data_IF_779273098793
#
_entry.id   IF_779273098793
#
_cell.length_a   1.000
_cell.length_b   1.000
_cell.length_c   1.000
_cell.angle_alpha   90.00
_cell.angle_beta   90.00
_cell.angle_gamma   90.00
#
_symmetry.space_group_name_H-M   'P 1'
#
loop_
_entity.id
_entity.type
_entity.pdbx_description
1 polymer ?
#
# COMPACT_ATOMS: atom_id res chain seq x y z
N UNK A 1 34.57 -15.65 -32.12
CA UNK A 1 33.49 -14.92 -32.49
C UNK A 1 33.48 -14.40 -31.46
N UNK A 2 34.26 -13.28 -31.02
CA UNK A 2 33.87 -12.51 -29.96
C UNK A 2 32.33 -11.17 -30.23
N UNK A 3 31.73 -11.27 -29.45
CA UNK A 3 30.19 -10.49 -29.56
C UNK A 3 30.51 -8.93 -29.37
N UNK A 4 31.14 -8.51 -30.56
CA UNK A 4 30.93 -6.65 -29.74
C UNK A 4 29.93 -6.40 -29.19
N UNK A 5 29.76 -6.48 -27.89
CA UNK A 5 28.49 -6.26 -26.85
C UNK A 5 28.79 -4.51 -26.63
N UNK A 6 28.27 -3.61 -28.49
CA UNK A 6 28.14 -2.25 -28.52
C UNK A 6 27.51 -2.07 -27.07
N UNK A 7 27.03 -0.98 -26.03
CA UNK A 7 26.41 -1.14 -24.91
C UNK A 7 25.16 -0.23 -25.89
N UNK A 8 24.27 -0.28 -25.25
CA UNK A 8 23.19 0.14 -26.10
C UNK A 8 23.00 2.02 -26.10
N UNK A 9 21.80 2.76 -26.85
CA UNK A 9 21.82 3.70 -26.90
C UNK A 9 21.30 4.41 -25.57
N UNK A 10 21.91 5.82 -25.42
CA UNK A 10 21.64 6.50 -23.91
C UNK A 10 20.55 6.02 -23.58
N UNK A 11 19.72 6.35 -24.67
CA UNK A 11 18.04 6.70 -24.34
C UNK A 11 17.29 5.09 -23.74
N UNK A 12 18.18 4.39 -24.82
CA UNK A 12 17.51 2.98 -24.10
C UNK A 12 17.77 2.48 -22.67
N UNK A 13 19.26 3.08 -22.38
CA UNK A 13 19.70 2.75 -21.21
C UNK A 13 18.69 3.73 -19.89
N UNK A 14 18.74 5.05 -20.05
CA UNK A 14 17.67 5.90 -19.08
C UNK A 14 16.49 4.66 -19.58
N UNK A 15 15.62 4.24 -20.01
CA UNK A 15 14.31 3.88 -20.01
C UNK A 15 14.42 2.38 -19.47
N UNK A 16 15.39 1.93 -19.30
CA UNK A 16 16.00 0.51 -18.62
C UNK A 16 16.06 0.87 -16.95
N UNK A 17 16.27 1.78 -16.99
CA UNK A 17 17.12 2.52 -15.18
C UNK A 17 15.38 2.58 -14.60
N UNK A 18 14.56 3.35 -15.38
CA UNK A 18 13.26 3.88 -14.85
C UNK A 18 12.60 2.60 -15.01
N UNK A 19 12.52 1.51 -16.08
CA UNK A 19 11.76 0.12 -15.59
C UNK A 19 12.09 -0.31 -14.32
N UNK A 20 13.19 -0.71 -13.99
CA UNK A 20 14.32 -1.70 -13.31
C UNK A 20 13.64 -0.69 -11.90
N UNK A 21 13.61 0.61 -11.54
CA UNK A 21 12.82 1.29 -10.25
C UNK A 21 11.55 1.22 -10.48
N UNK A 22 10.78 1.06 -11.26
CA UNK A 22 9.42 0.83 -11.03
C UNK A 22 9.09 -0.48 -10.67
N UNK A 23 9.95 -1.50 -11.44
CA UNK A 23 9.56 -2.94 -10.59
C UNK A 23 10.00 -3.00 -8.99
N UNK A 24 11.47 -1.82 -8.45
CA UNK A 24 11.61 -2.06 -7.41
C UNK A 24 10.25 -1.36 -5.98
N UNK A 25 9.76 -0.23 -7.07
CA UNK A 25 9.04 0.16 -6.63
C UNK A 25 7.89 -0.67 -6.35
N UNK A 26 7.38 -1.11 -6.83
CA UNK A 26 6.35 -2.38 -6.76
C UNK A 26 6.68 -3.37 -5.86
N UNK A 27 8.12 -3.90 -5.95
CA UNK A 27 8.31 -5.21 -5.02
C UNK A 27 8.36 -4.30 -3.33
N UNK A 28 8.64 -3.15 -3.45
CA UNK A 28 8.79 -2.26 -1.84
C UNK A 28 7.21 -2.59 -1.34
N UNK A 29 6.72 -2.01 -2.39
CA UNK A 29 5.33 -1.81 -2.05
C UNK A 29 4.49 -3.14 -1.70
N UNK A 30 4.38 -4.69 -2.43
CA UNK A 30 4.32 -5.83 -2.13
C UNK A 30 4.42 -6.42 -0.88
N UNK A 31 5.99 -5.67 -0.32
CA UNK A 31 6.40 -6.35 0.43
C UNK A 31 6.08 -5.75 1.85
N UNK A 32 5.73 -4.10 1.69
CA UNK A 32 5.11 -3.30 3.07
C UNK A 32 3.66 -3.76 3.33
N UNK A 33 3.28 -4.23 2.25
CA UNK A 33 1.39 -4.43 1.91
C UNK A 33 1.09 -6.04 2.24
N UNK A 34 2.74 -6.58 2.27
CA UNK A 34 2.37 -8.45 3.19
C UNK A 34 3.27 -8.28 4.85
N UNK A 35 3.60 -7.53 5.32
CA UNK A 35 4.44 -7.04 6.69
C UNK A 35 2.97 -6.41 7.34
N UNK A 36 2.01 -5.49 6.47
CA UNK A 36 0.76 -5.06 6.96
C UNK A 36 0.16 -6.17 7.51
N UNK A 37 -0.22 -7.23 6.15
CA UNK A 37 -1.17 -7.99 6.54
C UNK A 37 -1.02 -8.89 7.72
N UNK A 38 0.32 -9.06 7.72
CA UNK A 38 0.96 -10.31 8.92
C UNK A 38 0.18 -9.98 10.27
N UNK A 39 1.16 -8.09 10.12
CA UNK A 39 0.62 -7.53 11.76
C UNK A 39 -0.81 -7.81 12.12
N UNK A 40 -1.83 -7.32 11.15
CA UNK A 40 -2.58 -7.37 11.37
C UNK A 40 -3.30 -8.95 11.79
N UNK A 41 -2.94 -9.76 10.82
CA UNK A 41 -3.61 -11.43 12.01
C UNK A 41 -2.75 -11.44 13.10
N UNK A 42 -1.25 -11.04 13.24
CA UNK A 42 -0.76 -11.62 14.63
C UNK A 42 -1.67 -10.32 15.60
N UNK A 43 -2.31 -9.45 15.14
CA UNK A 43 -3.16 -8.76 16.44
C UNK A 43 -4.83 -9.27 16.15
N UNK A 44 -4.80 -10.25 15.42
CA UNK A 44 -6.09 -11.30 15.38
C UNK A 44 -7.50 -9.78 14.54
N UNK A 45 -6.62 -8.68 13.91
CA UNK A 45 -7.37 -7.92 13.67
C UNK A 45 -8.09 -8.68 11.67
N UNK A 46 -9.07 -9.02 11.74
CA UNK A 46 -9.98 -9.32 10.40
C UNK A 46 -9.94 -8.68 9.35
N UNK A 47 -8.86 -7.18 9.12
CA UNK A 47 -9.26 -6.02 8.70
C UNK A 47 -9.84 -6.74 6.96
N UNK A 48 -9.33 -7.92 6.32
CA UNK A 48 -9.27 -8.36 5.05
C UNK A 48 -10.70 -8.44 5.08
N UNK A 49 -11.92 -9.04 6.02
CA UNK A 49 -13.13 -8.91 5.85
C UNK A 49 -14.11 -7.83 5.37
N UNK A 50 -13.47 -6.68 5.64
CA UNK A 50 -14.32 -5.34 5.95
C UNK A 50 -13.65 -4.79 4.64
N UNK A 51 -12.67 -4.89 4.43
CA UNK A 51 -12.38 -4.11 2.87
C UNK A 51 -11.80 -5.01 2.05
N UNK A 52 -12.26 -4.39 0.84
CA UNK A 52 -12.20 -4.80 -0.72
C UNK A 52 -10.38 -4.63 -1.05
N UNK A 53 -10.02 -3.89 -0.39
CA UNK A 53 -8.46 -3.08 -0.45
C UNK A 53 -8.20 -2.52 1.04
N UNK A 54 -7.46 -3.73 1.73
CA UNK A 54 -7.09 -2.86 3.14
C UNK A 54 -5.98 -2.23 3.40
N UNK A 55 -4.77 -2.06 2.23
CA UNK A 55 -4.09 -1.08 2.24
C UNK A 55 -4.21 0.07 1.57
N UNK A 56 -5.46 0.40 0.41
CA UNK A 56 -5.93 1.14 -0.25
C UNK A 56 -6.26 2.64 0.69
N UNK A 57 -7.18 3.40 0.29
CA UNK A 57 -7.57 4.67 0.57
C UNK A 57 -7.95 4.30 2.16
N UNK A 58 -9.38 3.87 1.93
CA UNK A 58 -10.44 3.72 2.92
C UNK A 58 -9.57 2.53 4.29
N UNK A 59 -9.14 1.50 3.50
CA UNK A 59 -8.11 0.48 4.54
C UNK A 59 -7.21 1.26 5.56
N UNK A 60 -6.57 2.35 4.98
CA UNK A 60 -5.35 3.29 5.59
C UNK A 60 -5.63 4.22 6.46
N UNK A 61 -6.86 4.78 6.09
CA UNK A 61 -8.10 5.64 6.71
C UNK A 61 -8.43 4.82 8.06
N UNK A 62 -9.02 3.92 8.14
CA UNK A 62 -9.64 3.14 9.02
C UNK A 62 -8.08 2.40 10.37
N UNK A 63 -6.68 1.95 9.97
CA UNK A 63 -5.91 1.48 10.23
C UNK A 63 -5.09 2.88 10.98
N UNK A 64 -4.93 4.36 10.60
CA UNK A 64 -4.99 5.51 11.17
C UNK A 64 -5.59 5.87 12.01
N UNK A 65 -7.03 5.50 11.80
CA UNK A 65 -7.99 5.86 13.30
C UNK A 65 -7.77 4.94 14.31
N UNK A 66 -7.87 3.65 14.04
CA UNK A 66 -7.58 2.87 14.83
C UNK A 66 -6.03 3.28 15.47
N UNK A 67 -4.93 3.89 15.50
CA UNK A 67 -4.00 3.97 15.75
C UNK A 67 -4.47 5.32 16.64
N UNK A 68 -5.47 5.99 16.11
CA UNK A 68 -4.98 7.45 17.59
C UNK A 68 -6.02 7.34 18.34
N UNK A 69 -6.97 5.48 18.28
CA UNK A 69 -7.24 4.88 19.75
C UNK A 69 -8.89 5.12 19.48
N UNK A 70 -9.58 5.69 18.00
CA UNK A 70 -10.94 5.56 17.93
C UNK A 70 -11.17 4.35 18.10
N UNK A 71 -12.00 3.64 18.97
CA UNK A 71 -12.27 2.58 18.46
C UNK A 71 -13.96 2.52 18.23
N UNK A 72 -14.77 3.70 18.42
CA UNK A 72 -16.00 3.83 17.57
C UNK A 72 -15.98 2.90 16.12
N UNK A 73 -16.76 1.69 15.74
CA UNK A 73 -17.08 1.39 14.65
C UNK A 73 -18.38 2.54 13.76
N UNK A 74 -19.14 3.32 14.72
CA UNK A 74 -19.70 3.88 13.64
C UNK A 74 -19.57 5.13 13.34
N UNK A 75 -18.20 5.69 14.04
CA UNK A 75 -17.18 6.55 13.49
C UNK A 75 -16.31 6.39 12.35
N UNK A 76 -15.85 5.06 12.42
CA UNK A 76 -15.04 4.59 11.14
C UNK A 76 -16.15 4.20 9.96
N UNK A 77 -17.00 3.52 10.23
CA UNK A 77 -18.16 3.27 9.45
C UNK A 77 -18.74 4.50 8.03
N UNK A 78 -18.71 5.72 8.92
CA UNK A 78 -19.67 6.78 8.44
C UNK A 78 -17.92 7.79 7.74
N UNK A 79 -17.08 7.66 8.57
CA UNK A 79 -16.26 8.34 7.59
C UNK A 79 -15.33 7.27 6.18
N UNK A 80 -16.07 5.82 6.43
CA UNK A 80 -15.17 5.20 4.81
C UNK A 80 -16.20 5.35 4.29
N UNK A 81 -15.75 5.00 2.74
CA UNK A 81 -17.16 5.02 2.03
C UNK A 81 -18.42 3.91 1.97
N UNK A 82 -19.50 4.37 1.41
CA UNK A 82 -20.82 3.68 1.83
C UNK A 82 -20.40 2.42 1.55
N UNK A 83 -19.96 1.50 1.47
CA UNK A 83 -19.81 0.05 1.29
C UNK A 83 -19.03 -0.34 2.36
N UNK A 84 -18.64 0.39 3.24
CA UNK A 84 -18.09 0.63 4.32
C UNK A 84 -19.56 0.11 5.97
N UNK A 85 -20.33 1.38 5.10
CA UNK A 85 -21.38 1.40 6.36
C UNK A 85 -22.47 -0.12 6.34
N UNK A 86 -22.39 -0.66 5.51
CA UNK A 86 -22.58 -1.95 5.73
C UNK A 86 -22.44 -3.23 6.43
N UNK A 87 -21.01 -2.81 6.70
CA UNK A 87 -19.76 -3.80 7.40
C UNK A 87 -19.90 -2.82 8.88
N UNK A 88 -20.53 -2.48 9.23
CA UNK A 88 -20.58 -1.79 10.63
C UNK A 88 -20.53 -2.97 12.31
N UNK A 89 -21.14 -4.33 11.76
CA UNK A 89 -20.87 -5.30 13.04
C UNK A 89 -19.25 -5.72 12.85
N UNK A 90 -18.91 -6.03 11.77
CA UNK A 90 -17.47 -6.45 10.71
C UNK A 90 -16.53 -5.49 11.54
N UNK A 91 -16.64 -4.17 11.57
CA UNK A 91 -15.89 -2.88 11.90
C UNK A 91 -15.77 -3.52 13.18
N UNK A 92 -17.19 -3.29 14.29
CA UNK A 92 -16.81 -3.44 15.98
C UNK A 92 -16.19 -4.73 15.95
N UNK A 93 -15.81 -6.16 15.71
CA UNK A 93 -14.81 -7.51 15.82
C UNK A 93 -13.90 -7.14 15.31
N UNK A 94 -13.74 -6.23 14.52
CA UNK A 94 -12.22 -5.50 13.68
C UNK A 94 -11.64 -4.82 14.68
N UNK A 95 -12.03 -3.82 15.75
CA UNK A 95 -11.68 -2.74 16.38
C UNK A 95 -11.74 -3.80 18.17
N UNK A 96 -11.65 -4.78 17.80
CA UNK A 96 -11.64 -5.43 19.82
C UNK A 96 -9.89 -6.11 19.80
N UNK A 97 -9.43 -6.30 18.63
CA UNK A 97 -8.07 -6.66 18.39
C UNK A 97 -7.14 -6.20 19.56
N UNK A 98 -6.48 -7.07 19.88
CA UNK A 98 -4.92 -6.85 20.97
C UNK A 98 -3.78 -5.75 20.04
N UNK A 99 -4.49 -4.06 20.68
CA UNK A 99 -3.37 -3.80 19.63
C UNK A 99 -2.44 -3.37 21.09
N UNK A 100 -0.97 -4.09 21.13
CA UNK A 100 -0.24 -3.10 22.29
C UNK A 100 0.54 -2.46 21.72
N UNK A 101 1.60 -1.53 22.69
CA UNK A 101 2.11 -0.30 22.28
C UNK A 101 3.10 -0.81 20.84
N UNK A 102 3.54 -1.76 21.18
CA UNK A 102 4.57 -2.37 20.30
C UNK A 102 3.99 -2.54 18.73
N UNK A 103 2.76 -2.87 18.25
CA UNK A 103 1.81 -3.30 17.41
C UNK A 103 1.59 -1.90 16.65
N UNK A 104 1.16 -0.88 17.44
CA UNK A 104 0.43 0.34 17.21
C UNK A 104 1.85 0.56 16.55
N UNK A 105 3.03 0.92 17.11
CA UNK A 105 4.64 1.58 16.41
C UNK A 105 4.63 1.23 15.14
N UNK A 106 4.39 -0.45 15.28
CA UNK A 106 5.10 -0.80 14.02
C UNK A 106 4.30 -0.60 12.99
N UNK A 107 2.97 -0.96 12.89
CA UNK A 107 1.79 -0.07 12.34
C UNK A 107 2.02 1.02 11.51
N UNK A 108 2.27 1.71 11.95
CA UNK A 108 2.51 3.09 12.06
C UNK A 108 3.59 3.45 11.15
N UNK A 109 4.36 3.05 11.20
CA UNK A 109 5.27 3.08 10.46
C UNK A 109 5.64 2.23 8.71
N UNK A 110 4.85 1.32 9.26
CA UNK A 110 4.76 0.49 7.68
C UNK A 110 3.77 1.80 6.85
N UNK A 111 2.78 2.01 7.73
CA UNK A 111 1.76 2.88 7.15
C UNK A 111 2.34 3.99 6.23
N UNK A 112 3.40 4.91 7.15
CA UNK A 112 4.46 6.02 6.62
C UNK A 112 5.07 5.51 5.41
N UNK A 113 5.70 4.18 5.46
CA UNK A 113 6.64 3.62 4.11
C UNK A 113 5.91 3.48 3.69
N UNK A 114 4.11 2.72 3.13
CA UNK A 114 3.63 2.58 2.00
C UNK A 114 3.16 3.81 1.83
N UNK A 115 2.92 4.65 2.49
CA UNK A 115 2.56 6.12 1.61
C UNK A 115 3.59 7.16 0.83
N UNK A 116 5.28 6.78 1.36
CA UNK A 116 6.11 6.89 1.06
C UNK A 116 6.17 6.69 -0.48
N UNK A 117 6.33 4.60 -0.37
CA UNK A 117 6.37 4.78 -2.21
C UNK A 117 5.24 4.52 -2.92
N UNK A 118 4.51 4.92 -2.14
CA UNK A 118 3.02 5.47 -3.09
C UNK A 118 3.15 6.83 -4.17
N UNK A 119 3.94 7.17 -3.30
CA UNK A 119 4.14 8.61 -3.46
C UNK A 119 5.22 8.42 -4.48
N UNK A 120 5.98 7.74 -4.54
CA UNK A 120 7.31 7.73 -5.48
C UNK A 120 6.61 6.94 -6.66
N UNK A 121 5.87 5.78 -6.78
CA UNK A 121 5.08 5.40 -7.51
C UNK A 121 4.42 5.95 -8.51
N UNK A 122 3.51 7.06 -8.15
CA UNK A 122 2.76 7.83 -8.55
C UNK A 122 3.60 8.91 -9.18
N UNK A 123 4.78 9.47 -8.74
CA UNK A 123 5.90 10.69 -9.16
C UNK A 123 6.54 10.10 -10.62
N UNK A 124 6.67 8.55 -11.15
CA UNK A 124 7.27 7.73 -11.84
C UNK A 124 6.11 8.06 -13.46
N UNK A 125 5.14 7.91 -12.69
CA UNK A 125 3.79 8.31 -14.17
C UNK A 125 4.22 9.87 -14.77
N UNK A 126 4.36 10.84 -14.00
CA UNK A 126 4.88 12.31 -14.06
C UNK A 126 6.22 12.49 -14.93
N UNK A 127 7.00 11.53 -15.54
CA UNK A 127 8.08 11.31 -16.27
C UNK A 127 7.64 11.26 -17.94
N UNK A 128 8.07 12.03 -19.30
CA UNK A 128 7.55 12.30 -20.20
C UNK A 128 7.54 11.00 -21.35
N UNK A 129 8.43 10.40 -21.06
CA UNK A 129 8.89 9.33 -21.56
C UNK A 129 7.72 7.70 -20.81
N UNK A 130 7.89 7.92 -19.69
CA UNK A 130 7.06 6.69 -18.97
C UNK A 130 5.75 6.76 -19.38
N UNK A 131 5.04 7.65 -19.53
CA UNK A 131 4.35 7.84 -20.86
C UNK A 131 3.54 6.43 -22.17
N UNK A 132 4.55 6.59 -22.37
CA UNK A 132 4.47 5.12 -23.24
C UNK A 132 4.47 4.27 -22.57
N UNK A 133 5.39 3.67 -21.72
CA UNK A 133 5.39 2.67 -21.20
C UNK A 133 3.95 2.05 -20.37
N UNK A 134 3.67 2.88 -19.54
CA UNK A 134 2.17 2.43 -18.67
C UNK A 134 0.78 2.80 -19.72
N UNK A 135 1.05 3.08 -20.97
CA UNK A 135 -0.13 2.97 -21.68
C UNK A 135 -0.31 1.19 -22.83
N UNK A 136 0.59 0.25 -22.44
CA UNK A 136 0.47 -0.95 -22.55
C UNK A 136 0.33 -1.76 -21.20
N UNK A 137 0.48 -1.84 -20.51
CA UNK A 137 0.34 -2.68 -18.97
C UNK A 137 -0.90 -2.69 -18.64
N UNK A 138 -2.47 -2.58 -19.58
CA UNK A 138 -3.39 -2.96 -19.45
C UNK A 138 -3.99 -4.36 -19.32
#
# INVERSE_FOLDING_TARGET
MHKDQTPPPRQIQELRDLTRYRVKLKGEYNRIHNRIARLLEDAHLKLGSAATDTCGVTGRKIMRASLAGEQRPEWLADKAMSTLRAKKDQLRLVLQGDFDEHRRFLLKELLDALELVSHFFRGCHLWPQMNWVVKYDG
#
